data_IF_044856756462
#
_entry.id   IF_044856756462
#
_cell.length_a   1.000
_cell.length_b   1.000
_cell.length_c   1.000
_cell.angle_alpha   90.00
_cell.angle_beta   90.00
_cell.angle_gamma   90.00
#
_symmetry.space_group_name_H-M   'P 1'
#
loop_
_entity.id
_entity.type
_entity.pdbx_description
1 polymer ?
#
# COMPACT_ATOMS: atom_id res chain seq x y z
N UNK A 1 -51.35 24.63 -40.98
CA UNK A 1 -49.65 24.06 -41.44
C UNK A 1 -48.43 24.54 -40.91
N UNK A 2 -48.36 23.87 -39.27
CA UNK A 2 -47.49 23.42 -38.55
C UNK A 2 -45.96 23.14 -38.76
N UNK A 3 -44.69 24.14 -38.83
CA UNK A 3 -43.62 23.89 -39.66
C UNK A 3 -43.06 22.88 -38.77
N UNK A 4 -42.13 21.66 -38.10
CA UNK A 4 -41.78 21.25 -37.32
C UNK A 4 -40.04 21.29 -37.59
N UNK A 5 -39.49 22.32 -37.07
CA UNK A 5 -38.25 22.68 -37.02
C UNK A 5 -37.52 21.55 -36.30
N UNK A 6 -36.96 20.66 -37.07
CA UNK A 6 -35.93 19.37 -36.42
C UNK A 6 -34.37 20.27 -36.22
N UNK A 7 -33.90 20.32 -35.82
CA UNK A 7 -32.85 21.12 -34.74
C UNK A 7 -31.79 19.78 -34.44
N UNK A 8 -31.33 19.34 -36.00
CA UNK A 8 -29.42 18.26 -35.67
C UNK A 8 -28.87 18.54 -35.00
N UNK A 9 -28.34 18.64 -33.61
CA UNK A 9 -27.46 18.79 -33.01
C UNK A 9 -26.50 17.90 -33.85
N UNK A 10 -25.25 17.87 -33.69
CA UNK A 10 -24.28 16.79 -34.81
C UNK A 10 -23.62 17.02 -33.08
N UNK A 11 -23.28 16.25 -32.41
CA UNK A 11 -22.16 16.40 -31.45
C UNK A 11 -20.44 15.85 -32.09
N UNK A 12 -20.62 16.81 -32.14
CA UNK A 12 -18.23 16.23 -32.70
C UNK A 12 -17.88 15.57 -31.22
N UNK A 13 -17.96 14.31 -31.55
CA UNK A 13 -16.63 13.06 -30.84
C UNK A 13 -15.13 13.68 -31.12
N UNK A 14 -15.35 15.23 -29.65
CA UNK A 14 -13.72 15.12 -29.80
C UNK A 14 -13.21 13.51 -29.35
N UNK A 15 -12.50 13.48 -29.96
CA UNK A 15 -11.26 12.51 -29.13
C UNK A 15 -11.12 12.57 -27.70
N UNK A 16 -11.51 12.17 -26.55
CA UNK A 16 -11.00 11.77 -25.08
C UNK A 16 -9.76 11.42 -25.32
N UNK A 17 -9.04 12.24 -25.04
CA UNK A 17 -7.46 11.67 -24.74
C UNK A 17 -7.54 11.02 -23.94
N UNK A 18 -6.91 9.84 -23.85
CA UNK A 18 -6.78 8.62 -22.44
C UNK A 18 -6.06 9.65 -21.17
N UNK A 19 -6.65 10.40 -20.73
CA UNK A 19 -5.88 10.73 -19.36
C UNK A 19 -5.57 9.96 -18.35
N UNK A 20 -3.99 9.96 -18.55
CA UNK A 20 -3.58 8.95 -17.56
C UNK A 20 -4.43 8.60 -16.27
N UNK A 21 -4.39 8.01 -15.90
CA UNK A 21 -4.85 7.54 -14.60
C UNK A 21 -3.75 7.97 -13.67
N UNK A 22 -4.28 8.43 -12.14
CA UNK A 22 -3.09 8.56 -11.13
C UNK A 22 -2.06 7.86 -10.65
N UNK A 23 -2.55 6.28 -11.37
CA UNK A 23 -0.86 5.51 -11.00
C UNK A 23 -0.59 5.63 -12.09
N UNK A 24 -0.67 5.97 -13.50
CA UNK A 24 -0.01 6.12 -14.49
C UNK A 24 1.20 7.70 -14.58
N UNK A 25 0.99 8.30 -13.52
CA UNK A 25 1.72 9.60 -13.25
C UNK A 25 2.20 9.66 -11.98
N UNK A 26 3.82 9.30 -11.78
CA UNK A 26 4.45 9.35 -10.63
C UNK A 26 5.43 10.79 -10.69
N UNK A 27 5.31 11.32 -9.57
CA UNK A 27 5.91 12.87 -9.24
C UNK A 27 6.85 12.54 -8.51
N UNK A 28 8.45 13.07 -8.71
CA UNK A 28 9.80 12.74 -7.75
C UNK A 28 9.61 13.57 -6.70
N UNK A 29 10.01 13.45 -6.16
CA UNK A 29 9.83 14.49 -4.19
C UNK A 29 10.77 14.30 -3.46
N UNK A 30 11.67 15.95 -3.12
CA UNK A 30 13.07 15.67 -3.03
C UNK A 30 13.00 15.21 -1.46
N UNK A 31 13.68 13.96 -1.37
CA UNK A 31 14.48 13.42 0.28
C UNK A 31 15.29 14.37 1.34
N UNK A 32 15.85 15.49 -0.12
CA UNK A 32 17.09 16.02 0.95
C UNK A 32 18.31 14.80 1.42
N UNK A 33 18.43 13.86 0.80
CA UNK A 33 19.41 12.96 0.87
C UNK A 33 19.81 11.60 -0.06
N UNK A 34 20.89 11.23 -0.51
CA UNK A 34 21.13 10.36 -1.34
C UNK A 34 21.41 9.14 -1.01
N UNK A 35 20.52 8.89 0.45
CA UNK A 35 21.24 7.19 1.31
C UNK A 35 19.55 6.53 1.49
N UNK A 36 20.24 5.45 0.47
CA UNK A 36 19.21 4.44 0.06
C UNK A 36 17.78 4.42 1.39
N UNK A 37 17.06 4.04 0.90
CA UNK A 37 15.18 4.81 1.37
C UNK A 37 14.76 2.73 1.41
N UNK A 38 14.81 1.79 2.79
CA UNK A 38 14.39 0.62 2.27
C UNK A 38 12.94 0.17 2.59
N UNK A 39 12.30 1.49 3.19
CA UNK A 39 11.24 1.38 4.04
C UNK A 39 10.23 2.71 4.40
N UNK A 40 8.81 2.49 4.06
CA UNK A 40 8.08 3.73 4.11
C UNK A 40 6.76 3.25 4.85
N UNK A 41 5.94 3.71 5.69
CA UNK A 41 4.95 3.80 5.84
C UNK A 41 3.85 4.68 6.03
N UNK A 42 2.63 4.99 6.63
CA UNK A 42 1.46 5.76 6.72
C UNK A 42 1.12 5.55 8.13
N UNK A 43 0.95 5.97 9.11
CA UNK A 43 0.41 5.35 10.39
C UNK A 43 0.52 7.16 11.00
N UNK A 44 -0.61 7.30 11.71
CA UNK A 44 -0.83 8.48 12.36
C UNK A 44 -1.28 10.38 11.84
N UNK A 45 -1.75 9.63 10.89
CA UNK A 45 -1.55 10.72 9.84
C UNK A 45 -0.38 11.45 8.87
N UNK A 46 1.03 10.48 9.14
CA UNK A 46 2.33 11.07 8.70
C UNK A 46 2.99 9.70 7.54
N UNK A 47 3.82 9.74 6.64
CA UNK A 47 4.50 9.03 5.96
C UNK A 47 5.81 9.31 6.51
N UNK A 48 6.28 7.89 7.58
CA UNK A 48 7.58 7.82 7.57
C UNK A 48 8.50 7.14 6.65
N UNK A 49 9.34 7.58 6.26
CA UNK A 49 10.53 6.45 5.65
C UNK A 49 11.62 6.56 6.23
N UNK A 50 12.51 5.19 5.91
CA UNK A 50 13.06 4.51 6.55
C UNK A 50 14.41 3.66 5.92
N UNK A 51 16.05 4.01 6.19
CA UNK A 51 16.71 3.52 5.18
C UNK A 51 18.10 3.90 6.35
N UNK A 52 19.18 3.42 4.61
CA UNK A 52 20.51 3.28 5.68
C UNK A 52 21.65 4.77 4.85
N UNK A 53 22.37 4.71 5.80
CA UNK A 53 22.40 4.61 7.28
C UNK A 53 21.95 5.42 8.15
N UNK A 54 21.13 4.95 8.98
CA UNK A 54 20.31 5.42 10.53
C UNK A 54 19.37 6.57 9.85
N UNK A 55 19.11 6.38 8.68
CA UNK A 55 18.25 7.46 7.91
C UNK A 55 16.62 7.55 8.69
N UNK A 56 16.23 8.39 8.87
CA UNK A 56 14.43 8.27 9.08
C UNK A 56 13.89 9.82 8.64
N UNK A 57 13.05 9.82 7.67
CA UNK A 57 12.44 10.79 7.45
C UNK A 57 10.79 11.12 7.33
N UNK A 58 10.66 12.39 7.60
CA UNK A 58 8.87 12.26 7.72
C UNK A 58 8.13 13.26 6.83
N UNK A 59 6.89 13.32 6.48
CA UNK A 59 6.13 14.05 5.63
C UNK A 59 4.57 13.82 5.83
N UNK A 60 3.62 15.02 6.08
CA UNK A 60 2.62 14.80 6.78
C UNK A 60 1.49 14.60 4.79
N UNK A 61 2.43 14.83 4.25
CA UNK A 61 1.47 14.83 2.70
C UNK A 61 2.16 14.50 1.69
N UNK A 62 3.21 14.20 2.32
CA UNK A 62 4.41 13.03 0.81
C UNK A 62 5.12 14.03 -0.27
N UNK A 63 5.19 14.93 0.03
CA UNK A 63 5.39 16.21 -0.63
C UNK A 63 6.93 16.73 0.13
N UNK A 64 7.02 17.38 0.83
CA UNK A 64 7.32 17.94 2.06
C UNK A 64 8.30 17.02 3.17
N UNK A 65 9.37 16.73 2.47
CA UNK A 65 9.94 15.54 3.84
C UNK A 65 10.85 16.58 4.42
N UNK A 66 10.64 15.87 5.72
CA UNK A 66 11.37 16.23 6.76
C UNK A 66 13.03 15.10 7.74
N UNK A 67 14.40 15.70 7.75
CA UNK A 67 15.17 14.64 8.24
C UNK A 67 14.98 14.38 9.68
N UNK A 68 14.72 13.22 10.40
CA UNK A 68 14.78 13.22 11.82
C UNK A 68 15.82 12.23 12.02
N UNK A 69 16.70 12.67 13.61
CA UNK A 69 17.47 11.85 13.75
C UNK A 69 17.57 10.96 14.87
N UNK A 70 17.66 9.83 14.44
CA UNK A 70 17.81 8.21 14.01
C UNK A 70 18.70 8.17 15.90
N UNK A 71 19.63 9.11 16.17
CA UNK A 71 20.86 8.61 17.23
C UNK A 71 21.41 7.19 16.75
N UNK A 72 21.22 6.50 15.55
CA UNK A 72 21.83 5.73 15.47
C UNK A 72 22.58 6.14 13.68
N UNK A 73 23.70 5.15 13.29
CA UNK A 73 24.56 5.03 11.58
C UNK A 73 24.45 3.63 11.72
N UNK A 74 23.35 2.70 12.64
CA UNK A 74 22.97 1.28 12.01
C UNK A 74 21.73 2.03 10.82
N UNK A 75 21.75 0.84 9.79
CA UNK A 75 20.53 0.94 9.18
C UNK A 75 19.17 0.91 9.86
N UNK A 76 18.12 1.74 9.77
CA UNK A 76 17.21 1.49 9.86
C UNK A 76 15.40 0.34 9.17
N UNK A 77 15.56 -0.27 9.50
CA UNK A 77 14.95 -1.70 8.48
C UNK A 77 13.09 -1.23 8.11
N UNK A 78 12.59 -1.04 9.12
CA UNK A 78 10.98 -1.03 9.59
C UNK A 78 10.78 0.17 10.36
N UNK A 79 9.30 0.34 10.17
CA UNK A 79 8.57 1.23 11.04
C UNK A 79 7.10 1.04 11.34
N UNK A 80 6.80 1.44 12.34
CA UNK A 80 5.14 1.34 12.63
C UNK A 80 5.09 2.11 13.76
N UNK A 81 3.89 2.51 13.38
CA UNK A 81 3.00 3.30 14.68
C UNK A 81 2.10 2.45 15.21
N UNK A 82 2.15 1.93 17.03
CA UNK A 82 1.42 1.31 17.74
C UNK A 82 1.21 1.88 19.35
N UNK A 83 0.36 1.56 19.88
CA UNK A 83 0.27 1.90 21.23
C UNK A 83 0.45 3.58 21.99
N UNK A 84 0.61 4.34 20.76
CA UNK A 84 1.00 5.43 20.90
C UNK A 84 2.56 5.94 20.35
N UNK A 85 3.45 4.93 20.39
CA UNK A 85 4.67 5.57 19.84
C UNK A 85 4.74 4.79 18.34
N UNK A 86 5.87 5.48 17.48
CA UNK A 86 6.76 4.93 16.53
C UNK A 86 7.69 4.14 16.91
N UNK A 87 7.96 2.84 16.80
CA UNK A 87 8.95 1.92 17.00
C UNK A 87 9.65 1.00 15.62
N UNK A 88 10.93 1.16 15.53
CA UNK A 88 11.68 1.43 14.18
C UNK A 88 12.84 -0.26 14.52
N UNK A 89 13.03 -0.89 13.46
CA UNK A 89 14.25 -1.48 13.65
C UNK A 89 15.28 -0.77 12.92
N UNK A 90 16.40 -1.39 13.73
CA UNK A 90 17.76 -0.21 13.64
C UNK A 90 18.94 -1.31 13.65
N UNK A 91 19.47 -1.69 12.59
CA UNK A 91 20.98 -2.58 12.56
C UNK A 91 20.91 -3.37 13.97
N UNK A 92 22.02 -3.74 13.94
CA UNK A 92 22.67 -4.86 15.11
C UNK A 92 22.47 -4.49 16.05
N UNK A 93 21.46 -5.33 17.41
CA UNK A 93 20.97 -5.08 18.75
C UNK A 93 19.89 -3.74 18.20
N UNK A 94 19.36 -3.12 17.59
CA UNK A 94 17.92 -2.06 18.27
C UNK A 94 17.27 -2.37 17.34
N UNK A 95 16.26 -2.13 18.26
CA UNK A 95 14.79 -1.32 18.25
C UNK A 95 14.70 0.37 18.87
N UNK A 96 14.08 0.73 17.82
CA UNK A 96 14.55 2.23 18.38
C UNK A 96 12.50 2.96 18.78
N UNK A 97 12.71 3.46 19.48
CA UNK A 97 11.26 3.88 20.30
C UNK A 97 11.12 5.54 20.26
N UNK A 98 9.94 6.36 19.60
CA UNK A 98 10.01 7.53 19.55
C UNK A 98 8.23 7.70 19.90
N UNK A 99 8.00 8.83 20.61
CA UNK A 99 6.74 9.31 20.93
C UNK A 99 6.17 10.28 19.83
N UNK A 100 7.24 11.00 19.27
CA UNK A 100 7.18 12.46 18.74
C UNK A 100 8.05 12.33 16.89
N UNK A 101 8.73 11.39 16.68
CA UNK A 101 9.71 11.01 15.72
C UNK A 101 10.88 12.06 15.42
N UNK A 102 11.02 13.09 17.15
CA UNK A 102 12.22 13.67 16.94
C UNK A 102 13.32 13.33 18.08
N UNK A 103 12.88 12.54 18.83
CA UNK A 103 13.59 12.14 19.92
C UNK A 103 13.77 10.80 19.50
N UNK A 104 14.62 9.60 19.37
CA UNK A 104 14.47 8.29 19.57
C UNK A 104 15.56 7.53 20.89
N UNK A 105 15.03 6.86 21.12
CA UNK A 105 15.62 6.19 22.49
C UNK A 105 15.88 4.35 21.77
N UNK A 106 17.38 4.36 22.10
CA UNK A 106 17.39 2.52 21.63
C UNK A 106 16.96 1.45 22.97
N UNK A 107 16.09 0.68 22.27
CA UNK A 107 15.80 -0.39 23.35
C UNK A 107 16.69 -1.63 23.02
N UNK A 108 16.81 -2.48 23.87
CA UNK A 108 17.92 -3.79 23.57
C UNK A 108 16.57 -5.40 23.19
N UNK A 109 16.64 -5.51 22.34
CA UNK A 109 15.74 -6.94 21.67
C UNK A 109 16.18 -8.01 22.78
N UNK A 110 17.06 -8.25 23.34
CA UNK A 110 17.62 -9.17 23.87
C UNK A 110 18.65 -10.32 23.20
N UNK A 111 18.49 -9.95 21.92
CA UNK A 111 18.99 -10.76 20.90
C UNK A 111 20.31 -10.31 19.74
N UNK A 112 20.88 -11.09 19.66
CA UNK A 112 22.33 -10.87 18.81
C UNK A 112 22.51 -10.93 17.29
N UNK A 113 21.18 -11.12 17.00
CA UNK A 113 21.10 -11.35 15.83
C UNK A 113 20.31 -10.00 14.96
N UNK A 114 20.43 -9.92 14.06
CA UNK A 114 19.89 -8.36 12.97
C UNK A 114 18.37 -8.67 12.79
N UNK A 115 17.96 -7.65 13.26
CA UNK A 115 16.14 -7.65 13.43
C UNK A 115 16.08 -6.28 12.59
N UNK A 116 15.11 -6.94 11.24
CA UNK A 116 14.94 -5.99 9.95
C UNK A 116 13.38 -5.55 9.82
N UNK A 117 12.92 -6.11 10.07
CA UNK A 117 11.58 -5.69 9.68
C UNK A 117 10.31 -5.88 11.09
N UNK A 118 9.41 -5.14 11.03
CA UNK A 118 8.56 -4.68 12.22
C UNK A 118 6.82 -4.63 11.67
N UNK A 119 6.37 -5.35 12.21
CA UNK A 119 4.73 -5.27 12.27
C UNK A 119 4.14 -5.07 13.71
N UNK A 120 2.87 -5.17 13.72
CA UNK A 120 2.08 -4.86 14.92
C UNK A 120 0.64 -5.01 14.69
N UNK A 121 0.22 -5.99 15.34
CA UNK A 121 -1.01 -6.71 15.75
C UNK A 121 -1.73 -7.07 16.99
N UNK A 122 -3.22 -7.26 16.93
CA UNK A 122 -3.26 -7.94 18.05
C UNK A 122 -2.56 -7.47 19.86
N UNK A 123 -2.06 -6.43 19.93
CA UNK A 123 -1.78 -5.62 20.96
C UNK A 123 0.00 -6.26 20.88
N UNK A 124 0.57 -6.82 19.93
CA UNK A 124 1.52 -7.49 20.35
C UNK A 124 2.41 -6.60 18.85
N UNK A 125 3.58 -6.21 19.00
CA UNK A 125 5.06 -6.24 18.05
C UNK A 125 5.43 -7.20 17.82
N UNK A 126 6.13 -7.49 16.44
CA UNK A 126 6.87 -8.67 15.85
C UNK A 126 7.48 -8.58 14.85
N UNK A 127 8.79 -8.28 15.68
CA UNK A 127 10.14 -7.97 14.66
C UNK A 127 11.03 -9.38 14.48
N UNK A 128 11.32 -9.07 13.25
CA UNK A 128 11.88 -10.52 12.57
C UNK A 128 13.16 -9.91 11.41
N UNK A 129 14.47 -10.65 11.71
CA UNK A 129 15.47 -10.64 11.14
C UNK A 129 15.72 -11.95 10.39
N UNK A 130 17.57 -11.91 10.58
CA UNK A 130 18.33 -12.91 10.21
C UNK A 130 18.34 -13.66 10.83
N UNK A 131 18.89 -15.44 10.39
CA UNK A 131 18.96 -16.43 10.99
C UNK A 131 17.70 -17.05 11.49
N UNK A 132 16.12 -16.72 11.16
CA UNK A 132 15.14 -17.20 11.37
C UNK A 132 14.64 -16.30 12.86
N UNK A 133 15.06 -15.21 12.97
CA UNK A 133 14.72 -14.37 14.19
C UNK A 133 13.59 -13.90 14.32
N UNK A 134 12.96 -14.26 15.40
CA UNK A 134 11.49 -13.86 15.74
C UNK A 134 11.78 -13.07 17.56
N UNK A 135 11.40 -11.78 17.88
CA UNK A 135 11.19 -11.08 19.05
C UNK A 135 9.76 -10.50 18.80
N UNK A 136 9.51 -10.44 20.07
CA UNK A 136 7.67 -10.12 20.15
C UNK A 136 7.91 -9.11 21.75
N UNK A 137 7.28 -7.97 21.61
CA UNK A 137 6.60 -6.99 23.04
C UNK A 137 5.14 -7.34 22.48
N UNK A 138 5.21 -6.62 23.56
CA UNK A 138 3.59 -5.94 24.01
C UNK A 138 3.48 -4.53 24.33
N UNK A 139 5.07 -3.73 24.92
CA UNK A 139 5.20 -2.69 24.94
C UNK A 139 6.64 -2.07 24.07
N UNK A 140 6.76 -2.75 23.53
CA UNK A 140 7.88 -1.89 22.46
C UNK A 140 9.74 -1.59 23.37
N UNK A 141 9.60 -2.34 24.91
CA UNK A 141 10.38 -2.16 25.28
C UNK A 141 10.95 -3.67 25.88
N UNK A 142 10.01 -4.26 26.33
CA UNK A 142 10.50 -6.06 27.00
C UNK A 142 10.19 -6.84 25.69
N UNK A 143 11.25 -6.98 25.44
CA UNK A 143 11.25 -8.09 23.90
C UNK A 143 11.76 -9.76 24.68
N UNK A 144 10.88 -10.48 23.45
CA UNK A 144 11.19 -12.05 24.09
C UNK A 144 11.13 -12.75 22.49
N UNK A 145 12.51 -13.28 22.59
CA UNK A 145 12.89 -14.55 21.43
C UNK A 145 11.49 -15.66 21.49
N UNK A 146 11.09 -15.76 20.30
CA UNK A 146 10.44 -17.07 19.89
C UNK A 146 10.98 -17.59 18.51
N UNK A 147 10.82 -19.22 19.16
CA UNK A 147 11.08 -20.21 18.19
C UNK A 147 10.33 -20.05 16.65
N UNK A 148 10.86 -19.63 15.18
CA UNK A 148 10.42 -19.55 13.85
C UNK A 148 10.25 -21.40 13.46
N UNK A 149 10.65 -21.84 14.07
CA UNK A 149 11.03 -23.20 13.40
C UNK A 149 12.00 -23.18 12.13
N UNK A 150 12.73 -22.27 11.60
CA UNK A 150 13.74 -21.78 10.31
C UNK A 150 14.60 -21.39 11.44
N UNK A 151 15.94 -21.23 10.36
CA UNK A 151 17.06 -20.82 9.92
C UNK A 151 17.16 -19.69 8.85
N UNK A 152 16.35 -19.62 7.98
CA UNK A 152 16.57 -18.89 6.40
C UNK A 152 16.04 -17.53 7.39
N UNK A 153 16.47 -16.60 6.50
CA UNK A 153 16.08 -14.82 7.30
C UNK A 153 14.67 -14.71 6.67
N UNK A 154 14.27 -14.14 7.90
CA UNK A 154 13.02 -13.48 7.67
C UNK A 154 12.65 -12.14 7.19
N UNK A 155 11.81 -12.09 6.11
CA UNK A 155 11.79 -10.64 5.42
C UNK A 155 10.53 -9.68 5.76
N UNK A 156 9.48 -10.14 6.31
CA UNK A 156 8.42 -9.31 6.61
C UNK A 156 7.56 -9.75 7.84
N UNK A 157 6.97 -9.20 8.64
CA UNK A 157 6.37 -9.14 9.69
C UNK A 157 4.30 -8.14 9.58
N UNK A 158 3.74 -9.22 9.08
CA UNK A 158 2.57 -8.61 9.11
C UNK A 158 1.33 -9.03 9.92
N UNK A 159 0.08 -8.60 10.35
CA UNK A 159 -0.86 -8.57 11.07
C UNK A 159 -2.13 -8.72 10.03
N UNK A 160 -3.00 -9.28 9.58
CA UNK A 160 -4.29 -8.77 9.15
C UNK A 160 -5.29 -10.21 9.16
N UNK A 161 -6.48 -10.04 9.12
CA UNK A 161 -7.47 -10.94 9.85
C UNK A 161 -7.58 -11.74 10.94
N UNK A 162 -7.21 -11.18 11.62
CA UNK A 162 -7.10 -12.02 13.01
C UNK A 162 -5.38 -12.33 13.14
N UNK A 163 -4.89 -12.55 12.00
CA UNK A 163 -3.04 -13.73 12.48
C UNK A 163 -2.02 -12.64 11.59
N UNK A 164 -0.89 -13.34 12.37
CA UNK A 164 0.21 -12.52 12.01
C UNK A 164 0.32 -13.32 10.82
N UNK A 165 1.37 -12.74 9.75
CA UNK A 165 2.08 -13.90 8.77
C UNK A 165 3.60 -13.35 8.70
N UNK A 166 4.69 -13.84 8.71
CA UNK A 166 5.60 -13.67 8.17
C UNK A 166 6.13 -14.31 7.07
N UNK A 167 7.10 -13.30 6.26
CA UNK A 167 7.20 -14.24 5.33
C UNK A 167 8.82 -14.05 5.11
N UNK A 168 9.96 -14.95 4.05
CA UNK A 168 11.46 -14.87 4.46
C UNK A 168 12.00 -15.68 3.08
N UNK A 169 13.03 -15.59 2.79
CA UNK A 169 13.64 -16.39 1.86
C UNK A 169 13.27 -17.96 1.95
N UNK A 170 13.67 -18.42 0.89
CA UNK A 170 13.38 -20.29 0.28
C UNK A 170 11.65 -20.40 0.24
N UNK A 171 11.09 -19.51 0.23
CA UNK A 171 9.67 -19.56 0.24
C UNK A 171 9.19 -19.68 1.67
N UNK A 172 9.45 -19.08 2.89
CA UNK A 172 9.24 -18.93 4.15
C UNK A 172 8.17 -18.32 4.60
N UNK A 173 7.09 -19.25 4.60
CA UNK A 173 5.55 -18.66 5.45
C UNK A 173 5.35 -19.33 6.75
N UNK A 174 5.45 -18.27 7.82
CA UNK A 174 4.89 -18.73 9.10
C UNK A 174 3.76 -17.86 9.02
N UNK A 175 3.28 -18.30 10.02
CA UNK A 175 1.80 -17.86 10.59
C UNK A 175 1.14 -18.18 12.17
N UNK A 176 1.14 -16.73 13.11
CA UNK A 176 0.54 -17.05 14.46
C UNK A 176 -0.59 -16.25 14.68
N UNK A 177 -1.48 -16.37 15.41
CA UNK A 177 -2.79 -15.94 16.18
C UNK A 177 -2.32 -15.09 16.88
N UNK A 178 -1.20 -15.12 17.64
CA UNK A 178 -0.92 -14.28 19.00
C UNK A 178 0.65 -13.58 18.70
N UNK A 179 1.59 -13.83 17.90
CA UNK A 179 2.46 -13.79 17.75
C UNK A 179 3.75 -15.06 18.94
N UNK A 180 3.12 -15.57 19.46
CA UNK A 180 4.05 -16.40 19.85
C UNK A 180 4.07 -17.28 19.76
N UNK A 181 3.18 -18.24 18.98
CA UNK A 181 3.39 -19.91 18.94
C UNK A 181 3.07 -19.91 16.93
N UNK A 182 4.49 -19.99 16.42
CA UNK A 182 4.48 -19.89 14.90
C UNK A 182 4.33 -21.39 13.96
N UNK A 183 3.59 -21.25 13.10
CA UNK A 183 3.54 -22.19 12.11
C UNK A 183 3.93 -22.03 10.83
N UNK A 184 4.58 -23.12 10.56
CA UNK A 184 5.23 -23.02 9.01
C UNK A 184 3.49 -23.39 8.06
N UNK A 185 3.77 -22.68 7.01
CA UNK A 185 3.00 -23.16 5.74
C UNK A 185 3.66 -23.07 4.39
N UNK A 186 2.82 -23.95 3.47
CA UNK A 186 3.71 -24.47 2.24
C UNK A 186 3.09 -23.41 1.52
N UNK A 187 4.31 -22.14 0.65
CA UNK A 187 4.16 -21.26 0.06
C UNK A 187 3.88 -21.95 -1.23
N UNK A 188 4.56 -22.73 -2.22
CA UNK A 188 4.28 -23.60 -3.37
C UNK A 188 5.26 -22.85 -3.97
N UNK A 189 6.33 -22.23 -3.54
CA UNK A 189 7.52 -21.92 -4.28
C UNK A 189 9.19 -22.03 -3.05
N UNK A 190 9.96 -21.85 -4.16
CA UNK A 190 11.17 -21.87 -3.24
C UNK A 190 12.17 -20.24 -3.70
N UNK A 191 11.47 -18.97 -4.38
CA UNK A 191 11.66 -18.36 -4.14
C UNK A 191 11.68 -17.59 -2.79
N UNK A 192 12.29 -16.29 -2.78
CA UNK A 192 12.46 -15.71 -2.03
C UNK A 192 11.47 -14.67 -1.22
N UNK A 193 10.50 -14.75 -0.44
CA UNK A 193 9.06 -13.88 -0.67
C UNK A 193 9.61 -12.83 0.33
N UNK A 194 10.45 -11.58 -0.05
CA UNK A 194 10.93 -10.92 0.27
C UNK A 194 10.49 -9.52 0.20
N UNK A 195 9.29 -8.95 -0.93
CA UNK A 195 8.99 -8.04 -1.25
C UNK A 195 7.60 -7.36 0.03
N UNK A 196 7.09 -8.31 0.74
CA UNK A 196 6.12 -7.83 1.14
C UNK A 196 4.66 -8.80 1.40
N UNK A 197 3.77 -8.48 2.15
CA UNK A 197 2.46 -8.58 2.17
C UNK A 197 1.90 -7.39 2.38
N UNK A 198 0.43 -7.30 1.63
CA UNK A 198 -0.56 -6.00 1.85
C UNK A 198 -1.73 -7.34 2.08
N UNK A 199 -2.94 -6.68 2.75
CA UNK A 199 -4.03 -7.14 2.68
C UNK A 199 -5.06 -6.24 2.46
N UNK A 200 -6.16 -6.51 1.51
CA UNK A 200 -7.13 -5.67 0.75
C UNK A 200 -8.14 -6.87 0.31
N UNK A 201 -9.45 -6.18 0.41
CA UNK A 201 -10.30 -6.57 -0.39
C UNK A 201 -11.25 -8.34 0.52
N UNK A 202 -10.78 -8.68 1.59
CA UNK A 202 -10.85 -10.22 2.12
C UNK A 202 -9.02 -10.71 1.82
N UNK A 203 -8.38 -10.35 1.23
CA UNK A 203 -7.14 -11.37 0.55
C UNK A 203 -5.93 -10.53 0.77
N UNK A 204 -4.56 -11.45 1.39
CA UNK A 204 -3.72 -11.83 1.36
C UNK A 204 -3.34 -11.50 0.16
N UNK A 205 -2.01 -10.52 -0.17
CA UNK A 205 -0.98 -10.79 -1.30
C UNK A 205 0.06 -10.71 -0.61
N UNK A 206 1.33 -11.38 -0.99
CA UNK A 206 2.95 -11.63 -0.97
C UNK A 206 3.24 -11.92 -2.43
N UNK A 207 4.63 -10.53 -1.97
CA UNK A 207 5.57 -10.82 -3.03
C UNK A 207 6.86 -10.95 -2.82
N UNK A 208 7.30 -11.48 -3.90
CA UNK A 208 9.02 -11.66 -3.75
C UNK A 208 9.84 -11.55 -4.61
N UNK A 209 11.01 -11.57 -4.60
CA UNK A 209 12.48 -11.65 -5.82
C UNK A 209 12.59 -13.08 -6.67
N UNK A 210 13.33 -12.91 -7.92
CA UNK A 210 13.22 -13.92 -8.61
C UNK A 210 14.77 -14.19 -8.48
N UNK A 211 14.97 -14.68 -7.54
CA UNK A 211 15.36 -15.91 -6.75
C UNK A 211 14.98 -16.92 -5.92
N UNK A 212 15.63 -18.30 -6.32
CA UNK A 212 16.28 -18.91 -7.62
C UNK A 212 15.63 -18.51 -8.87
N UNK A 213 14.26 -19.10 -9.19
CA UNK A 213 13.37 -18.58 -10.30
C UNK A 213 12.92 -17.69 -10.72
N UNK A 214 13.38 -17.20 -12.22
CA UNK A 214 13.45 -16.28 -12.98
C UNK A 214 12.04 -15.08 -12.58
N UNK A 215 10.78 -16.00 -12.33
CA UNK A 215 9.51 -14.94 -12.39
C UNK A 215 9.19 -14.50 -11.04
N UNK A 216 8.60 -13.31 -10.63
CA UNK A 216 8.79 -13.02 -9.28
C UNK A 216 7.54 -13.54 -8.53
N UNK A 217 7.22 -14.53 -7.46
CA UNK A 217 6.31 -14.80 -6.84
C UNK A 217 5.32 -13.26 -6.67
N UNK A 218 3.92 -14.10 -7.00
CA UNK A 218 3.07 -13.03 -6.24
C UNK A 218 2.38 -14.29 -6.03
N UNK A 219 1.89 -14.44 -4.40
CA UNK A 219 0.74 -15.26 -3.76
C UNK A 219 -0.04 -14.68 -3.47
N UNK A 220 -1.30 -15.46 -3.63
CA UNK A 220 -2.87 -14.76 -2.57
C UNK A 220 -2.93 -16.05 -1.85
N UNK A 221 -3.80 -15.57 -0.74
CA UNK A 221 -4.48 -16.13 0.50
C UNK A 221 -5.77 -15.79 0.89
N UNK A 222 -7.03 -16.10 1.30
CA UNK A 222 -8.56 -15.61 1.96
C UNK A 222 -7.92 -15.75 3.16
N UNK A 223 -7.15 -17.06 4.11
CA UNK A 223 -7.04 -17.55 5.18
C UNK A 223 -6.00 -16.95 5.59
N UNK A 224 -4.74 -16.77 5.10
CA UNK A 224 -3.06 -16.77 5.51
C UNK A 224 -2.61 -18.13 5.42
N UNK A 225 -3.54 -19.36 5.15
CA UNK A 225 -2.56 -20.39 5.40
C UNK A 225 -2.48 -21.37 4.38
N UNK A 226 -3.56 -21.00 3.26
CA UNK A 226 -3.36 -21.92 2.14
C UNK A 226 -3.25 -20.85 0.62
N UNK A 227 -2.04 -20.91 0.13
CA UNK A 227 -1.73 -19.74 -0.81
C UNK A 227 -1.70 -20.45 -2.07
N UNK A 228 -1.95 -19.45 -3.14
CA UNK A 228 -2.39 -19.90 -4.53
C UNK A 228 -1.38 -18.84 -5.08
N UNK A 229 -0.21 -19.17 -6.27
CA UNK A 229 0.55 -18.35 -7.12
C UNK A 229 0.05 -18.09 -8.24
N UNK A 230 0.30 -16.79 -8.14
CA UNK A 230 -0.39 -15.86 -9.33
C UNK A 230 0.85 -15.51 -10.64
N UNK A 231 0.22 -14.73 -11.20
CA UNK A 231 1.03 -14.16 -12.43
C UNK A 231 1.25 -12.85 -12.62
N UNK A 232 2.60 -12.67 -12.52
CA UNK A 232 2.89 -11.16 -12.42
C UNK A 232 2.66 -10.65 -13.77
N UNK A 233 2.16 -9.45 -14.01
CA UNK A 233 2.64 -8.49 -15.13
C UNK A 233 3.49 -8.30 -15.97
N UNK A 234 5.02 -8.43 -15.13
CA UNK A 234 5.85 -8.41 -15.81
C UNK A 234 7.33 -9.33 -14.93
N UNK A 235 7.91 -9.54 -15.53
CA UNK A 235 9.27 -9.85 -14.99
C UNK A 235 10.43 -9.41 -14.19
N UNK A 236 9.91 -8.68 -13.03
CA UNK A 236 10.22 -7.45 -12.11
C UNK A 236 10.43 -8.00 -10.95
N UNK A 237 11.49 -8.01 -10.00
CA UNK A 237 11.04 -8.27 -8.69
C UNK A 237 10.84 -7.14 -8.33
N UNK A 238 9.61 -7.74 -7.61
CA UNK A 238 8.75 -7.00 -6.39
C UNK A 238 9.30 -6.95 -4.84
N UNK A 239 9.68 -5.72 -4.99
CA UNK A 239 10.88 -5.79 -3.05
C UNK A 239 9.00 -5.05 -1.96
N UNK A 240 8.33 -4.58 -2.76
CA UNK A 240 7.17 -4.24 -1.55
C UNK A 240 5.90 -4.51 -2.60
N UNK A 241 4.72 -4.01 -1.47
CA UNK A 241 3.40 -4.25 -1.67
C UNK A 241 2.51 -3.68 -1.01
N UNK A 242 1.69 -2.91 -0.97
CA UNK A 242 0.34 -1.97 0.11
C UNK A 242 -0.69 -2.31 -0.82
N UNK A 243 -1.39 -2.09 0.10
CA UNK A 243 -3.45 -2.10 -0.17
C UNK A 243 -3.92 -0.25 -0.21
N UNK A 244 -4.54 -0.24 -0.93
CA UNK A 244 -4.91 1.50 -0.43
C UNK A 244 -5.93 1.55 -1.76
N UNK A 245 -7.31 2.54 -0.91
CA UNK A 245 -8.39 2.79 -1.94
C UNK A 245 -8.50 1.84 -3.27
N UNK A 246 -8.57 0.73 -2.79
CA UNK A 246 -9.18 -0.46 -3.61
C UNK A 246 -8.44 -1.31 -4.34
N UNK A 247 -7.01 -0.85 -4.67
CA UNK A 247 -5.82 -1.38 -5.48
C UNK A 247 -4.47 -1.84 -4.30
N UNK A 248 -4.18 -2.86 -4.87
CA UNK A 248 -2.92 -3.48 -4.42
C UNK A 248 -1.85 -2.45 -5.77
N UNK A 249 -0.62 -1.89 -4.94
CA UNK A 249 0.32 -1.31 -5.65
C UNK A 249 1.62 -1.83 -5.41
N UNK A 250 2.82 -2.86 -5.89
CA UNK A 250 3.50 -3.38 -6.33
C UNK A 250 5.10 -2.86 -6.42
N UNK A 251 5.96 -2.87 -6.07
CA UNK A 251 7.12 -1.69 -6.86
C UNK A 251 8.46 -2.63 -6.33
N UNK A 252 9.20 -2.39 -7.36
CA UNK A 252 10.06 -3.03 -7.11
C UNK A 252 11.53 -3.14 -8.49
N UNK A 253 12.20 -3.62 -8.59
CA UNK A 253 13.46 -3.47 -9.62
C UNK A 253 13.14 -2.38 -10.61
N UNK A 254 14.15 -1.94 -11.14
CA UNK A 254 14.23 -1.05 -12.73
C UNK A 254 13.12 0.13 -12.60
N UNK A 255 12.63 0.56 -11.66
CA UNK A 255 11.41 1.51 -11.48
C UNK A 255 10.25 0.95 -11.50
N UNK A 256 9.93 -0.20 -11.62
CA UNK A 256 8.96 -1.63 -11.43
C UNK A 256 7.71 -0.81 -10.54
N UNK A 257 6.17 -0.96 -11.25
CA UNK A 257 5.33 -0.28 -10.87
C UNK A 257 3.78 -1.72 -11.29
N UNK A 258 3.62 -2.10 -10.64
CA UNK A 258 2.35 -2.84 -10.54
C UNK A 258 1.32 -3.24 -9.82
N UNK A 259 -0.14 -2.76 -10.42
CA UNK A 259 -1.21 -2.62 -10.04
C UNK A 259 -2.22 -3.58 -10.25
N UNK A 260 -2.93 -3.97 -8.79
CA UNK A 260 -4.31 -5.16 -9.39
C UNK A 260 -5.58 -4.55 -8.39
N UNK A 261 -6.60 -4.75 -9.29
CA UNK A 261 -7.97 -4.41 -7.95
C UNK A 261 -8.44 -5.32 -7.41
N UNK A 262 -7.73 -6.67 -7.75
CA UNK A 262 -8.40 -7.84 -6.99
C UNK A 262 -6.91 -9.22 -6.26
N UNK A 263 -5.84 -8.18 -6.38
CA UNK A 263 -4.67 -9.45 -6.28
C UNK A 263 -4.10 -10.10 -7.13
N UNK A 264 -5.13 -10.74 -8.28
CA UNK A 264 -5.27 -11.88 -8.74
C UNK A 264 -4.43 -11.29 -10.54
N UNK A 265 -5.29 -10.32 -10.68
CA UNK A 265 -5.10 -9.65 -12.28
C UNK A 265 -4.55 -8.49 -12.45
N UNK A 266 -2.98 -8.66 -12.97
CA UNK A 266 -1.93 -7.38 -12.33
C UNK A 266 -1.60 -6.53 -13.75
N UNK A 267 -1.62 -5.29 -13.65
CA UNK A 267 -1.30 -4.18 -14.41
C UNK A 267 0.38 -3.80 -14.52
N UNK A 268 1.11 -3.93 -15.13
CA UNK A 268 2.23 -3.26 -15.55
C UNK A 268 1.83 -1.19 -15.41
N UNK A 269 2.36 -0.86 -14.93
CA UNK A 269 2.21 0.71 -15.03
C UNK A 269 3.74 1.68 -15.01
N UNK A 270 3.91 2.82 -15.45
CA UNK A 270 4.90 3.66 -15.62
C UNK A 270 5.23 4.24 -14.32
N UNK A 271 6.21 4.27 -13.88
CA UNK A 271 6.72 5.39 -12.72
C UNK A 271 7.51 6.47 -13.19
N UNK A 272 8.00 6.56 -14.29
CA UNK A 272 8.72 7.15 -15.21
C UNK A 272 10.07 7.41 -14.57
N UNK A 273 10.02 6.49 -13.80
CA UNK A 273 11.65 6.07 -13.36
C UNK A 273 12.04 4.54 -13.98
N UNK A 274 12.60 4.53 -14.44
CA UNK A 274 13.81 3.49 -15.10
C UNK A 274 15.14 2.63 -14.33
N UNK A 275 15.51 3.84 -13.43
CA UNK A 275 17.04 3.46 -13.36
C UNK A 275 16.89 2.98 -11.26
N UNK A 276 15.97 3.47 -10.89
CA UNK A 276 16.07 3.41 -9.72
C UNK A 276 15.49 1.62 -9.02
N UNK A 277 15.74 1.41 -8.29
CA UNK A 277 15.30 0.07 -7.25
C UNK A 277 14.10 0.72 -5.86
N UNK A 278 12.96 1.02 -6.26
CA UNK A 278 11.81 0.71 -4.99
C UNK A 278 12.04 -0.31 -4.00
N UNK A 279 12.40 -0.11 -2.67
CA UNK A 279 12.35 -0.74 -1.51
C UNK A 279 10.92 -1.13 -0.88
N UNK A 280 10.30 0.19 -0.76
CA UNK A 280 9.00 0.06 0.26
C UNK A 280 7.71 1.34 -0.74
N UNK A 281 6.56 0.86 -0.52
CA UNK A 281 5.59 1.52 -0.72
C UNK A 281 4.69 1.62 0.15
N UNK A 282 3.94 3.03 0.40
CA UNK A 282 3.19 2.93 1.14
C UNK A 282 1.64 4.00 0.92
N UNK A 283 0.28 3.79 1.26
CA UNK A 283 -0.82 4.16 0.68
C UNK A 283 -1.38 5.63 2.38
N UNK A 284 -1.31 6.55 1.74
CA UNK A 284 -2.08 7.89 2.94
C UNK A 284 -2.75 8.76 2.01
N UNK A 285 -2.66 9.59 2.40
CA UNK A 285 -3.78 11.30 2.58
C UNK A 285 -4.23 10.60 0.85
N UNK A 286 -4.39 9.80 0.31
CA UNK A 286 -5.35 9.65 -1.04
C UNK A 286 -3.82 9.26 -2.22
N UNK A 287 -2.71 9.38 -2.00
CA UNK A 287 -1.68 8.92 -2.99
C UNK A 287 -0.59 7.83 -2.24
N UNK A 288 -0.17 7.12 -3.20
CA UNK A 288 1.09 5.83 -2.76
C UNK A 288 2.30 6.70 -3.23
N UNK A 289 3.23 6.27 -1.88
CA UNK A 289 4.02 6.79 -2.00
C UNK A 289 5.62 5.58 -2.27
N UNK A 290 6.45 5.77 -3.12
CA UNK A 290 7.10 4.65 -3.14
C UNK A 290 8.60 5.69 -2.83
N UNK A 291 9.77 4.64 -2.70
CA UNK A 291 11.05 5.27 -1.56
C UNK A 291 12.04 3.76 -2.32
N UNK A 292 13.04 4.41 -2.26
CA UNK A 292 13.95 3.50 -3.14
C UNK A 292 15.76 4.20 -3.13
N UNK A 293 16.58 3.65 -4.04
CA UNK A 293 17.58 3.75 -3.95
C UNK A 293 18.13 5.43 -4.14
N UNK A 294 19.61 5.98 -3.64
CA UNK A 294 19.70 6.92 -3.87
C UNK A 294 19.20 8.66 -3.43
N UNK A 295 17.96 7.56 -2.41
CA UNK A 295 17.15 8.65 -2.11
C UNK A 295 15.73 8.91 -2.67
N UNK A 296 15.55 8.45 -3.66
CA UNK A 296 14.32 8.59 -4.38
C UNK A 296 13.13 8.21 -3.73
N UNK A 297 12.32 8.99 -3.59
CA UNK A 297 11.16 9.09 -3.31
C UNK A 297 10.38 9.76 -4.91
N UNK A 298 9.27 8.42 -4.71
CA UNK A 298 7.92 8.91 -6.27
C UNK A 298 6.59 8.96 -4.89
N UNK A 299 5.62 10.11 -5.76
CA UNK A 299 4.16 9.95 -5.13
C UNK A 299 3.27 9.76 -6.69
N UNK A 300 2.37 9.29 -6.42
CA UNK A 300 1.42 8.76 -7.52
C UNK A 300 0.64 10.20 -7.20
N UNK A 301 -0.30 10.14 -8.33
CA UNK A 301 -1.64 11.28 -8.27
C UNK A 301 -2.55 11.19 -7.46
N UNK A 302 -3.10 12.03 -7.16
CA UNK A 302 -4.77 11.65 -5.80
C UNK A 302 -5.14 10.52 -6.45
N UNK A 303 -5.53 9.45 -5.55
CA UNK A 303 -6.28 8.09 -6.26
C UNK A 303 -7.51 8.41 -6.04
N UNK A 304 -8.04 9.21 -4.97
CA UNK A 304 -9.65 9.08 -4.58
C UNK A 304 -10.40 9.87 -5.20
N UNK A 305 -11.29 9.06 -5.25
CA UNK A 305 -12.80 9.30 -6.38
C UNK A 305 -13.54 10.43 -6.08
N UNK A 306 -13.30 11.29 -6.92
CA UNK A 306 -14.30 13.01 -7.18
C UNK A 306 -15.62 12.55 -8.17
N UNK A 307 -16.17 13.72 -7.64
CA UNK A 307 -17.70 13.92 -8.45
C UNK A 307 -17.16 15.56 -8.76
N UNK A 308 -16.94 15.42 -9.98
CA UNK A 308 -16.89 17.03 -10.84
C UNK A 308 -17.82 17.32 -12.01
N UNK A 309 -17.89 18.38 -12.44
CA UNK A 309 -18.13 19.41 -13.49
C UNK A 309 -19.96 18.52 -13.09
N UNK A 310 -20.40 19.15 -12.19
CA UNK A 310 -22.06 18.50 -11.46
C UNK A 310 -22.74 20.14 -12.55
N UNK A 311 -24.04 19.13 -12.87
CA UNK A 311 -24.59 19.98 -14.12
C UNK A 311 -26.38 19.89 -13.71
N UNK A 312 -27.01 20.61 -13.76
CA UNK A 312 -28.12 20.59 -13.38
C UNK A 312 -29.12 20.94 -14.61
N UNK A 313 -30.05 19.83 -15.09
CA UNK A 313 -30.97 19.99 -16.60
C UNK A 313 -32.05 19.55 -16.01
N UNK A 314 -33.33 20.15 -16.75
CA UNK A 314 -34.88 19.88 -16.17
C UNK A 314 -34.73 18.12 -16.21
N UNK A 315 -35.28 17.74 -14.99
CA UNK A 315 -35.17 16.49 -14.47
C UNK A 315 -34.30 15.23 -13.88
N UNK A 316 -32.98 16.42 -14.06
CA UNK A 316 -31.75 15.22 -14.20
C UNK A 316 -30.69 16.09 -13.40
N UNK A 317 -29.93 15.58 -12.80
CA UNK A 317 -28.54 16.32 -12.16
C UNK A 317 -27.41 14.81 -12.68
N UNK A 318 -26.60 15.80 -13.48
CA UNK A 318 -25.46 15.08 -14.11
C UNK A 318 -24.06 15.17 -13.59
N UNK A 319 -22.94 14.37 -13.23
CA UNK A 319 -21.46 14.62 -12.91
C UNK A 319 -20.73 13.70 -13.46
N UNK A 320 -19.82 13.80 -13.65
CA UNK A 320 -18.57 12.86 -13.46
C UNK A 320 -17.52 12.24 -12.64
N UNK A 321 -17.59 11.22 -12.76
CA UNK A 321 -16.28 10.61 -11.49
C UNK A 321 -14.69 10.47 -12.37
N UNK A 322 -13.85 11.17 -11.54
CA UNK A 322 -12.63 10.83 -11.77
C UNK A 322 -11.88 10.27 -10.92
N UNK A 323 -10.42 10.14 -11.21
CA UNK A 323 -9.54 8.84 -10.48
C UNK A 323 -9.75 7.74 -9.98
N UNK A 324 -10.81 7.06 -10.76
CA UNK A 324 -11.28 5.69 -9.98
C UNK A 324 -10.74 4.13 -11.07
N UNK A 325 -9.53 4.66 -11.86
CA UNK A 325 -9.43 3.93 -12.53
C UNK A 325 -8.67 2.32 -11.98
N UNK A 326 -9.94 1.52 -12.68
CA UNK A 326 -9.44 0.09 -12.36
C UNK A 326 -10.15 -0.28 -10.98
N UNK A 327 -10.48 0.56 -10.24
CA UNK A 327 -11.08 0.32 -8.78
C UNK A 327 -12.14 0.21 -8.89
N UNK A 328 -13.15 -0.51 -8.00
CA UNK A 328 -14.59 -0.72 -7.94
C UNK A 328 -14.90 0.25 -6.79
N UNK A 329 -16.41 0.96 -7.72
CA UNK A 329 -16.21 2.03 -7.13
C UNK A 329 -18.19 2.08 -6.81
N UNK A 330 -18.82 2.60 -5.64
CA UNK A 330 -20.35 2.76 -5.88
C UNK A 330 -20.55 4.02 -5.82
N UNK A 331 -21.87 4.54 -6.35
CA UNK A 331 -22.01 5.63 -5.94
C UNK A 331 -23.42 5.71 -5.61
N UNK A 332 -23.49 6.55 -4.45
CA UNK A 332 -24.78 6.69 -3.67
C UNK A 332 -25.25 8.08 -3.62
N UNK A 333 -26.54 7.88 -3.39
CA UNK A 333 -27.38 9.42 -3.25
C UNK A 333 -28.23 8.88 -1.96
N UNK A 334 -28.30 10.30 -1.54
CA UNK A 334 -29.18 10.09 -0.18
C UNK A 334 -29.94 11.27 -0.34
N UNK A 335 -31.05 11.72 0.92
CA UNK A 335 -31.96 13.12 0.88
C UNK A 335 -31.83 13.30 2.13
N UNK A 336 -31.14 12.97 3.34
CA UNK A 336 -31.19 13.16 4.89
C UNK A 336 -29.71 12.69 5.25
N UNK A 337 -28.80 12.64 4.51
CA UNK A 337 -27.06 12.07 4.65
C UNK A 337 -26.81 11.21 6.00
N UNK A 338 -27.90 10.39 5.85
CA UNK A 338 -27.16 9.39 6.48
C UNK A 338 -28.47 8.07 6.26
N UNK A 339 -29.27 8.10 5.55
CA UNK A 339 -29.65 6.79 4.71
C UNK A 339 -29.19 6.92 2.87
N UNK A 340 -27.92 6.19 3.00
CA UNK A 340 -27.30 6.36 1.12
C UNK A 340 -27.68 4.82 0.68
N UNK A 341 -28.09 5.06 -0.45
CA UNK A 341 -28.70 4.57 -1.60
C UNK A 341 -28.05 3.95 -2.57
N UNK A 342 -27.34 3.01 -3.34
CA UNK A 342 -26.76 2.85 -4.19
C UNK A 342 -27.58 3.07 -5.80
N UNK A 343 -26.82 3.85 -6.52
CA UNK A 343 -27.46 4.11 -7.76
C UNK A 343 -26.66 3.82 -8.91
N UNK A 344 -25.25 3.32 -8.66
CA UNK A 344 -24.81 2.55 -9.40
C UNK A 344 -23.51 2.36 -8.71
N UNK A 345 -23.20 0.53 -9.19
CA UNK A 345 -21.78 -0.02 -8.88
C UNK A 345 -20.94 -0.43 -9.77
N UNK A 346 -19.83 -0.09 -10.11
CA UNK A 346 -19.17 -0.66 -11.35
C UNK A 346 -18.24 -1.13 -10.46
N UNK A 347 -17.56 -2.51 -11.44
CA UNK A 347 -16.16 -3.30 -10.84
C UNK A 347 -14.72 -2.43 -11.23
N UNK A 348 -15.47 -1.76 -12.43
CA UNK A 348 -13.90 -1.55 -12.70
C UNK A 348 -14.31 0.24 -13.31
N UNK A 349 -13.99 1.33 -12.56
CA UNK A 349 -14.33 2.56 -12.84
C UNK A 349 -13.04 3.23 -13.73
N UNK A 350 -13.61 3.53 -15.01
CA UNK A 350 -12.49 4.42 -15.90
C UNK A 350 -11.93 5.52 -15.36
N UNK A 351 -11.44 5.79 -15.99
CA UNK A 351 -10.60 7.41 -15.69
C UNK A 351 -11.04 8.95 -15.16
N UNK A 352 -12.40 8.52 -15.92
CA UNK A 352 -13.34 9.31 -16.12
C UNK A 352 -15.07 8.45 -16.53
N UNK A 353 -16.11 8.57 -16.01
CA UNK A 353 -17.23 8.63 -15.83
C UNK A 353 -17.87 9.13 -15.55
N UNK A 354 -19.08 9.61 -17.04
CA UNK A 354 -19.78 10.67 -16.92
C UNK A 354 -20.86 9.65 -15.57
N UNK A 355 -22.30 10.33 -15.33
CA UNK A 355 -23.00 9.55 -14.92
C UNK A 355 -24.54 10.70 -14.41
N UNK A 356 -25.69 10.08 -14.79
CA UNK A 356 -26.50 11.18 -14.95
C UNK A 356 -27.71 10.66 -13.94
N UNK A 357 -28.30 11.28 -13.29
CA UNK A 357 -29.16 10.64 -12.14
C UNK A 357 -30.98 11.58 -12.83
N UNK A 358 -31.42 10.59 -13.58
CA UNK A 358 -32.61 11.01 -14.37
C UNK A 358 -33.81 11.16 -13.22
N UNK A 359 -33.67 10.82 -11.63
CA UNK A 359 -34.59 10.73 -11.12
C UNK A 359 -34.25 11.77 -9.98
N UNK A 360 -33.20 12.66 -9.82
CA UNK A 360 -32.84 13.83 -9.34
C UNK A 360 -34.14 14.35 -9.00
N UNK A 361 -34.86 15.18 -9.83
CA UNK A 361 -36.01 16.27 -10.15
C UNK A 361 -37.12 15.34 -8.63
N UNK A 362 -37.42 14.41 -9.01
CA UNK A 362 -37.88 13.52 -7.71
C UNK A 362 -37.71 13.34 -6.01
N UNK A 363 -37.23 14.59 -6.01
CA UNK A 363 -36.47 14.82 -4.66
C UNK A 363 -36.06 16.38 -4.20
N UNK A 364 -36.77 16.91 -2.95
CA UNK A 364 -36.59 18.29 -3.11
C UNK A 364 -34.99 18.76 -2.43
N UNK A 365 -34.01 17.60 -2.48
CA UNK A 365 -32.55 17.83 -1.70
C UNK A 365 -32.29 16.38 -2.11
N UNK A 366 -31.29 16.38 -2.66
CA UNK A 366 -30.35 15.15 -2.68
C UNK A 366 -28.68 15.29 -2.62
N UNK A 367 -28.03 14.09 -2.15
CA UNK A 367 -26.78 14.68 -1.79
C UNK A 367 -26.08 12.80 -2.57
N UNK A 368 -24.67 13.38 -3.00
CA UNK A 368 -23.88 12.08 -3.50
C UNK A 368 -22.89 12.01 -3.03
N UNK A 369 -22.17 10.91 -3.09
CA UNK A 369 -21.32 10.78 -2.53
C UNK A 369 -20.45 8.98 -3.65
N UNK A 370 -19.24 9.17 -4.07
CA UNK A 370 -18.21 7.85 -4.68
C UNK A 370 -17.64 7.40 -3.35
N UNK A 371 -17.98 6.15 -3.15
CA UNK A 371 -17.03 5.15 -2.17
C UNK A 371 -16.38 4.05 -3.07
N UNK A 372 -15.25 4.04 -2.47
CA UNK A 372 -14.53 2.61 -2.80
C UNK A 372 -15.06 1.42 -1.63
N UNK A 373 -15.69 0.09 -2.32
CA UNK A 373 -16.10 -0.88 -1.39
C UNK A 373 -15.20 -1.52 -0.42
#
# INVERSE_FOLDING_TARGET
MKATIFTTVTMCALPLALQAGPLDSWTSRSSGTTNKLVGVTYDNGIFVAVGLPGTILSSTNGINWSSRNSGTTNGVGGVVYAGGKWVATGGSNGILTSADLVMWTQQNDGNTNTVLRIGYGSGTFVAVGNLGTIVTSTNATNWVTRASGTTNPLAKANYANGIFVVTGQGGVILTSADGTSWTSRTSGTTNNLSGGMAFGNGLFVVTGDNVPNPAPPILTSLDGVTWANQTAAANHELSAITYGNGMFVAVGSQGGVQTSPDGTNWTARSSGDSGHQFYGVAYGNGTFVAVGDNGTILQSGDTRLRLVQPAVSVGSFAFTITNGVGQRSRIQASTNLTAWVDILTNNTTPASLPLEDTNAASFPRRSYRAVVP
#
